data_IF_682421147066
#
_entry.id   IF_682421147066
#
_cell.length_a   1.000
_cell.length_b   1.000
_cell.length_c   1.000
_cell.angle_alpha   90.00
_cell.angle_beta   90.00
_cell.angle_gamma   90.00
#
_symmetry.space_group_name_H-M   'P 1'
#
loop_
_entity.id
_entity.type
_entity.pdbx_description
1 polymer ?
#
# COMPACT_ATOMS: atom_id res chain seq x y z
N UNK A 1 -6.06 -5.37 -29.98
CA UNK A 1 -6.98 -4.29 -30.77
C UNK A 1 -7.54 -3.40 -30.00
N UNK A 2 -6.65 -2.46 -29.49
CA UNK A 2 -6.41 -1.24 -28.75
C UNK A 2 -5.18 -0.37 -29.03
N UNK A 3 -6.06 -0.07 -29.94
CA UNK A 3 -4.91 1.14 -30.56
C UNK A 3 -6.19 2.56 -31.49
N UNK A 4 -7.52 2.40 -31.06
CA UNK A 4 -8.03 3.66 -31.75
C UNK A 4 -9.49 4.08 -31.43
N UNK A 5 -8.47 4.66 -30.00
CA UNK A 5 -9.21 5.39 -29.32
C UNK A 5 -8.68 7.47 -28.75
N UNK A 6 -7.83 7.61 -29.57
CA UNK A 6 -6.77 9.04 -29.13
C UNK A 6 -7.01 9.77 -29.75
N UNK A 7 -7.83 10.17 -31.29
CA UNK A 7 -8.07 10.67 -32.10
C UNK A 7 -9.21 11.49 -32.14
N UNK A 8 -9.76 11.90 -31.37
CA UNK A 8 -11.72 13.05 -31.49
C UNK A 8 -11.21 14.04 -30.50
N UNK A 9 -10.22 14.75 -29.93
CA UNK A 9 -10.11 15.73 -29.24
C UNK A 9 -9.47 16.99 -29.89
N UNK A 10 -10.18 17.14 -30.99
CA UNK A 10 -9.70 18.56 -31.47
C UNK A 10 -10.99 19.46 -32.02
N UNK A 11 -10.72 20.71 -31.46
CA UNK A 11 -11.91 21.62 -32.09
C UNK A 11 -12.87 22.10 -31.44
N UNK A 12 -12.85 22.50 -30.03
CA UNK A 12 -13.88 23.97 -29.63
C UNK A 12 -12.57 24.42 -29.18
N UNK A 13 -12.56 25.77 -29.38
CA UNK A 13 -11.78 26.84 -28.99
C UNK A 13 -12.78 27.84 -28.90
N UNK A 14 -13.36 28.55 -27.44
CA UNK A 14 -14.42 28.86 -27.45
C UNK A 14 -13.57 30.34 -26.94
N UNK A 15 -14.14 31.46 -27.16
CA UNK A 15 -13.87 33.36 -27.04
C UNK A 15 -13.50 33.28 -25.46
N UNK A 16 -12.49 32.75 -25.87
CA UNK A 16 -11.38 32.92 -24.53
C UNK A 16 -10.77 34.10 -23.67
N UNK A 17 -10.39 35.64 -24.78
CA UNK A 17 -10.00 36.73 -24.89
C UNK A 17 -11.09 37.58 -23.79
N UNK A 18 -11.52 37.39 -24.11
CA UNK A 18 -12.79 38.45 -22.99
C UNK A 18 -12.72 37.96 -21.62
N UNK A 19 -12.65 36.92 -21.55
CA UNK A 19 -12.71 36.00 -20.11
C UNK A 19 -11.56 36.36 -19.37
N UNK A 20 -10.19 36.50 -20.39
CA UNK A 20 -9.03 36.51 -19.35
C UNK A 20 -8.62 37.95 -18.67
N UNK A 21 -9.77 38.78 -19.78
CA UNK A 21 -9.03 40.17 -19.15
C UNK A 21 -9.93 40.37 -18.01
N UNK A 22 -11.08 40.08 -17.97
CA UNK A 22 -11.90 39.97 -16.82
C UNK A 22 -11.07 39.71 -15.59
N UNK A 23 -10.67 38.14 -15.56
CA UNK A 23 -10.30 37.32 -14.44
C UNK A 23 -8.93 38.24 -14.12
N UNK A 24 -7.86 38.63 -15.07
CA UNK A 24 -7.06 39.54 -14.24
C UNK A 24 -7.38 41.03 -14.01
N UNK A 25 -8.12 41.77 -14.42
CA UNK A 25 -8.73 42.40 -13.52
C UNK A 25 -9.29 42.63 -12.41
N UNK A 26 -9.84 40.98 -12.02
CA UNK A 26 -10.40 40.76 -10.80
C UNK A 26 -9.66 40.60 -10.06
N UNK A 27 -8.23 39.94 -10.32
CA UNK A 27 -7.08 39.29 -9.42
C UNK A 27 -6.37 40.76 -8.95
N UNK A 28 -6.09 41.69 -10.00
CA UNK A 28 -5.46 42.61 -9.58
C UNK A 28 -5.87 44.05 -8.65
N UNK A 29 -7.57 43.67 -8.65
CA UNK A 29 -8.49 44.37 -7.68
C UNK A 29 -8.41 43.74 -6.47
N UNK A 30 -8.95 42.49 -6.14
CA UNK A 30 -8.49 41.97 -4.68
C UNK A 30 -6.93 42.33 -3.71
N UNK A 31 -8.43 42.26 -2.76
CA UNK A 31 -7.22 43.13 -1.38
C UNK A 31 -5.82 42.33 -1.16
N UNK A 32 -5.61 40.91 -1.53
CA UNK A 32 -4.22 40.41 -1.55
C UNK A 32 -2.81 40.94 -2.54
N UNK A 33 -3.48 41.66 -3.38
CA UNK A 33 -2.89 41.66 -4.82
C UNK A 33 -3.12 43.16 -4.71
N UNK A 34 -3.10 43.93 -3.72
CA UNK A 34 -3.37 45.96 -4.30
C UNK A 34 -2.24 46.34 -3.77
N UNK A 35 -1.02 46.07 -2.94
CA UNK A 35 0.27 46.03 -2.92
C UNK A 35 1.47 45.83 -4.25
N UNK A 36 0.97 44.79 -4.85
CA UNK A 36 1.75 44.03 -5.22
C UNK A 36 1.62 44.93 -7.44
N UNK A 37 0.27 45.39 -7.41
CA UNK A 37 0.18 46.16 -8.43
C UNK A 37 0.89 47.53 -8.68
N UNK A 38 0.25 48.02 -7.24
CA UNK A 38 0.97 49.68 -7.02
C UNK A 38 2.59 49.18 -7.20
N UNK A 39 3.04 48.61 -6.67
CA UNK A 39 4.87 48.44 -7.14
C UNK A 39 5.40 47.82 -7.92
N UNK A 40 4.19 46.87 -9.11
CA UNK A 40 4.48 47.07 -10.48
C UNK A 40 4.58 48.37 -11.10
N UNK A 41 3.32 48.88 -10.84
CA UNK A 41 3.30 50.19 -11.22
C UNK A 41 4.33 51.79 -11.02
N UNK A 42 5.03 51.26 -9.70
CA UNK A 42 6.27 52.07 -9.66
C UNK A 42 7.55 51.45 -10.30
N UNK A 43 7.99 49.89 -10.46
CA UNK A 43 8.83 49.52 -11.56
C UNK A 43 8.84 50.07 -12.55
N UNK A 44 7.51 49.87 -12.97
CA UNK A 44 6.82 50.56 -14.52
C UNK A 44 7.38 52.41 -14.78
N UNK A 45 7.33 52.81 -13.63
CA UNK A 45 7.74 53.94 -13.34
C UNK A 45 6.39 55.14 -14.31
N UNK A 46 5.46 54.59 -13.64
CA UNK A 46 3.54 54.85 -13.91
C UNK A 46 2.82 55.22 -12.95
N UNK A 47 3.54 55.03 -11.89
CA UNK A 47 2.88 55.03 -10.19
C UNK A 47 3.95 55.07 -9.21
N UNK A 48 3.43 56.62 -8.25
CA UNK A 48 4.35 56.54 -7.11
C UNK A 48 3.45 56.25 -6.14
N UNK A 49 4.37 55.11 -5.45
CA UNK A 49 3.91 54.58 -4.01
C UNK A 49 3.84 55.45 -3.43
N UNK A 50 2.43 55.70 -2.07
CA UNK A 50 2.68 55.95 -1.00
C UNK A 50 3.60 55.61 0.24
N UNK A 51 4.02 56.00 1.56
CA UNK A 51 4.56 55.52 2.38
C UNK A 51 3.94 54.20 3.22
N UNK A 52 2.75 53.59 2.68
CA UNK A 52 2.52 52.45 2.75
C UNK A 52 2.27 51.18 2.16
N UNK A 53 2.73 51.77 0.53
CA UNK A 53 3.10 50.99 -0.73
C UNK A 53 1.65 50.43 -1.20
N UNK A 54 0.22 51.16 -0.36
CA UNK A 54 -1.08 50.50 -0.40
C UNK A 54 -1.19 51.07 -1.63
N UNK A 55 -1.32 52.85 -1.58
CA UNK A 55 -1.90 53.52 -2.32
C UNK A 55 -0.46 54.01 -3.70
N UNK A 56 -1.36 54.94 -4.44
CA UNK A 56 -0.73 55.62 -5.26
C UNK A 56 -1.31 56.89 -5.29
N UNK A 57 -0.18 58.04 -5.15
CA UNK A 57 0.02 59.26 -5.34
C UNK A 57 -0.06 60.00 -6.54
N UNK A 58 -1.22 60.66 -6.72
CA UNK A 58 -1.55 61.69 -8.26
C UNK A 58 -1.01 63.05 -7.55
N UNK A 59 -0.22 63.53 -7.16
CA UNK A 59 -0.04 64.73 -6.65
C UNK A 59 -0.14 64.89 -5.14
N UNK A 60 -0.49 65.38 -4.46
CA UNK A 60 -1.40 65.22 -3.32
C UNK A 60 -2.49 64.64 -3.21
N UNK A 61 -2.77 64.02 -3.89
CA UNK A 61 -3.90 62.71 -3.53
C UNK A 61 -2.99 61.57 -3.74
N UNK A 62 -4.13 60.65 -2.46
CA UNK A 62 -3.42 59.15 -2.25
C UNK A 62 -4.79 58.41 -2.90
N UNK A 63 -4.77 57.94 -3.99
CA UNK A 63 -5.63 57.08 -4.70
C UNK A 63 -5.69 55.57 -4.34
N UNK A 64 -6.89 54.80 -4.21
CA UNK A 64 -6.80 53.40 -4.18
C UNK A 64 -6.63 53.08 -5.25
N UNK A 65 -6.46 51.20 -5.65
CA UNK A 65 -6.06 50.95 -6.69
C UNK A 65 -7.33 51.29 -7.58
N UNK A 66 -8.33 50.90 -7.02
CA UNK A 66 -9.94 51.21 -7.41
C UNK A 66 -9.87 52.43 -8.30
N UNK A 67 -9.72 53.55 -7.64
CA UNK A 67 -9.60 54.86 -8.01
C UNK A 67 -8.48 55.17 -8.89
N UNK A 68 -7.34 54.73 -8.86
CA UNK A 68 -6.52 54.65 -9.49
C UNK A 68 -6.81 54.21 -11.15
N UNK A 69 -7.41 52.96 -10.96
CA UNK A 69 -8.07 53.14 -12.02
C UNK A 69 -9.08 53.40 -12.85
N UNK A 70 -9.64 54.63 -12.29
CA UNK A 70 -10.42 55.29 -13.07
C UNK A 70 -10.11 56.47 -13.65
N UNK A 71 -8.88 56.89 -12.72
CA UNK A 71 -7.97 58.32 -13.01
C UNK A 71 -7.23 58.07 -14.26
N UNK A 72 -6.84 56.85 -13.83
CA UNK A 72 -5.44 56.43 -15.09
C UNK A 72 -5.31 54.83 -15.32
N UNK A 73 -6.41 54.82 -16.48
CA UNK A 73 -7.07 53.56 -16.72
C UNK A 73 -5.61 52.76 -17.72
N UNK A 74 -5.26 53.22 -18.23
CA UNK A 74 -3.74 52.86 -19.11
C UNK A 74 -2.45 52.44 -18.30
N UNK A 75 -2.39 53.26 -16.67
CA UNK A 75 -1.59 52.74 -16.45
C UNK A 75 -2.08 51.54 -15.59
N UNK A 76 -2.91 51.47 -15.08
CA UNK A 76 -3.46 50.59 -14.19
C UNK A 76 -3.32 49.24 -14.90
N UNK A 77 -3.80 49.40 -16.02
CA UNK A 77 -4.00 47.90 -16.93
C UNK A 77 -2.58 47.77 -17.06
N UNK A 78 -1.38 48.67 -17.73
CA UNK A 78 -0.38 47.82 -17.68
C UNK A 78 0.69 47.42 -16.79
N UNK A 79 0.31 48.26 -15.32
CA UNK A 79 0.66 47.41 -13.98
C UNK A 79 0.18 46.15 -13.73
N UNK A 80 -1.13 45.96 -13.86
CA UNK A 80 -2.00 44.74 -13.53
C UNK A 80 -1.43 43.48 -14.77
N UNK A 81 -0.95 44.02 -15.73
CA UNK A 81 -1.24 42.98 -16.67
C UNK A 81 0.62 42.74 -16.68
N UNK A 82 1.47 42.98 -16.38
CA UNK A 82 2.95 42.81 -15.72
C UNK A 82 2.55 42.26 -14.70
N UNK A 83 2.07 42.39 -13.66
CA UNK A 83 2.03 41.59 -12.13
C UNK A 83 1.07 40.20 -12.74
N UNK A 84 0.25 39.90 -13.58
CA UNK A 84 -1.04 38.70 -14.28
C UNK A 84 -0.05 37.74 -15.16
N UNK A 85 1.14 38.66 -15.96
CA UNK A 85 1.79 37.70 -16.58
C UNK A 85 3.10 36.76 -15.31
N UNK A 86 3.44 37.75 -14.79
CA UNK A 86 4.18 37.37 -13.94
C UNK A 86 4.22 36.28 -13.09
N UNK A 87 3.03 36.33 -13.28
CA UNK A 87 2.53 35.18 -11.98
C UNK A 87 1.73 34.32 -12.65
N UNK A 88 1.20 34.03 -13.65
CA UNK A 88 0.99 33.05 -14.78
C UNK A 88 1.88 32.25 -15.21
N UNK A 89 3.59 33.23 -15.58
CA UNK A 89 4.59 32.63 -16.12
C UNK A 89 5.13 31.53 -15.80
N UNK A 90 4.47 31.21 -14.39
CA UNK A 90 5.20 29.71 -13.57
C UNK A 90 5.04 28.38 -13.82
N UNK A 91 4.01 28.09 -14.62
CA UNK A 91 3.74 26.72 -14.38
C UNK A 91 3.98 26.47 -15.88
N UNK A 92 4.34 26.89 -17.00
CA UNK A 92 4.27 25.93 -18.21
C UNK A 92 6.30 25.26 -18.61
N UNK A 93 7.39 25.96 -18.12
CA UNK A 93 8.68 25.73 -18.30
C UNK A 93 9.06 24.47 -17.08
N UNK A 94 9.19 24.44 -16.11
CA UNK A 94 9.88 23.47 -14.61
C UNK A 94 9.36 22.40 -15.34
N UNK A 95 7.81 22.21 -15.25
CA UNK A 95 7.13 20.79 -15.00
C UNK A 95 7.14 20.04 -16.26
N UNK A 96 7.65 20.52 -17.39
CA UNK A 96 8.09 19.62 -18.77
C UNK A 96 9.24 18.91 -18.42
N UNK A 97 9.84 19.84 -18.44
CA UNK A 97 11.75 19.00 -18.20
C UNK A 97 11.54 18.37 -16.92
N UNK A 98 10.78 18.47 -15.56
CA UNK A 98 10.75 17.63 -14.57
C UNK A 98 10.10 16.16 -15.07
N UNK A 99 8.86 15.82 -15.59
CA UNK A 99 7.63 15.18 -15.82
C UNK A 99 8.41 13.99 -15.82
N UNK A 100 9.51 13.90 -17.31
CA UNK A 100 10.50 12.76 -17.89
C UNK A 100 11.04 11.88 -16.71
N UNK A 101 11.44 12.81 -16.21
CA UNK A 101 12.08 12.13 -14.63
C UNK A 101 11.99 11.80 -13.55
N UNK A 102 10.41 12.04 -13.30
CA UNK A 102 9.70 11.46 -12.25
C UNK A 102 8.58 10.65 -12.87
N UNK A 103 8.37 10.29 -14.09
CA UNK A 103 7.73 9.07 -14.58
C UNK A 103 8.96 8.02 -14.82
N UNK A 104 10.24 7.98 -15.22
CA UNK A 104 11.23 7.28 -14.90
C UNK A 104 11.87 6.42 -13.71
N UNK A 105 11.37 7.47 -12.53
CA UNK A 105 11.51 7.30 -11.14
C UNK A 105 10.67 6.60 -10.48
N UNK A 106 9.14 6.88 -10.95
CA UNK A 106 8.19 5.75 -10.78
C UNK A 106 7.83 4.72 -11.63
N UNK A 107 8.15 4.63 -12.24
CA UNK A 107 8.66 3.63 -13.45
C UNK A 107 9.73 2.30 -13.13
N UNK A 108 10.54 3.10 -12.01
CA UNK A 108 11.18 2.47 -11.81
C UNK A 108 11.28 1.51 -10.53
N UNK A 109 10.97 2.51 -9.52
CA UNK A 109 10.15 2.40 -8.37
C UNK A 109 8.88 1.03 -8.32
N UNK A 110 7.92 1.15 -9.28
CA UNK A 110 6.67 0.06 -9.78
C UNK A 110 7.33 -1.42 -9.86
N UNK A 111 8.37 -0.90 -10.94
CA UNK A 111 9.11 -2.33 -11.63
C UNK A 111 9.87 -3.23 -10.24
N UNK A 112 10.78 -2.33 -9.49
CA UNK A 112 11.48 -2.51 -8.26
C UNK A 112 10.44 -3.62 -7.34
N UNK A 113 9.64 -2.55 -7.25
CA UNK A 113 8.06 -3.40 -6.16
C UNK A 113 7.61 -4.95 -6.73
N UNK A 114 7.52 -4.65 -7.65
CA UNK A 114 6.82 -5.48 -8.91
C UNK A 114 7.63 -7.01 -8.63
N UNK A 115 9.17 -6.52 -8.35
CA UNK A 115 9.81 -7.99 -8.94
C UNK A 115 9.99 -8.78 -7.31
N UNK A 116 10.37 -7.66 -6.33
CA UNK A 116 10.13 -8.18 -5.15
C UNK A 116 8.92 -8.33 -4.49
N UNK A 117 7.49 -8.32 -4.87
CA UNK A 117 6.70 -8.81 -4.62
C UNK A 117 6.60 -10.20 -5.12
N UNK A 118 6.75 -10.38 -6.65
CA UNK A 118 7.02 -11.91 -7.03
C UNK A 118 7.96 -12.75 -6.50
N UNK A 119 8.82 -12.19 -6.32
CA UNK A 119 9.97 -12.98 -5.47
C UNK A 119 9.39 -13.29 -3.80
N UNK A 120 8.98 -12.30 -3.15
CA UNK A 120 8.37 -12.69 -2.35
C UNK A 120 6.97 -13.63 -2.48
N UNK A 121 6.18 -14.02 -3.43
CA UNK A 121 5.12 -15.08 -3.48
C UNK A 121 5.79 -16.34 -4.32
N UNK A 122 6.67 -16.66 -5.15
CA UNK A 122 7.31 -17.35 -5.34
C UNK A 122 8.26 -18.09 -4.20
N UNK A 123 8.84 -17.39 -3.00
CA UNK A 123 9.07 -17.83 -1.77
C UNK A 123 7.81 -18.49 -1.28
N UNK A 124 7.15 -17.33 -1.15
CA UNK A 124 5.00 -18.54 -0.51
C UNK A 124 5.10 -19.34 -0.71
N UNK A 125 5.29 -19.87 -2.21
CA UNK A 125 5.28 -20.73 -2.49
C UNK A 125 6.01 -21.82 -2.62
N UNK A 126 7.16 -21.88 -2.37
CA UNK A 126 7.96 -23.07 -2.33
C UNK A 126 7.95 -23.48 -0.70
N UNK A 127 7.69 -22.44 -0.02
CA UNK A 127 7.34 -23.13 1.82
C UNK A 127 6.21 -23.54 1.94
N UNK A 128 5.03 -22.66 1.36
CA UNK A 128 3.80 -23.70 1.27
C UNK A 128 3.99 -25.05 0.68
N UNK A 129 4.75 -25.29 -0.11
CA UNK A 129 4.87 -27.04 -0.37
C UNK A 129 5.74 -27.89 0.02
N UNK A 130 6.52 -26.91 0.88
CA UNK A 130 7.50 -27.69 1.58
C UNK A 130 6.39 -27.58 2.42
N UNK A 131 5.76 -27.23 3.68
CA UNK A 131 4.77 -27.55 4.72
C UNK A 131 4.00 -28.27 3.98
N UNK A 132 3.27 -28.70 3.11
CA UNK A 132 2.46 -29.83 3.01
C UNK A 132 2.80 -30.84 2.78
N UNK A 133 4.10 -30.71 2.00
CA UNK A 133 4.61 -32.38 1.92
C UNK A 133 4.84 -33.16 3.81
N UNK A 134 5.67 -32.19 4.15
CA UNK A 134 6.02 -32.30 5.48
C UNK A 134 4.89 -32.60 6.50
N UNK A 135 3.81 -31.99 6.30
CA UNK A 135 2.54 -32.09 6.96
C UNK A 135 1.70 -33.66 6.37
N UNK A 136 1.70 -34.05 5.22
CA UNK A 136 1.52 -35.28 4.24
C UNK A 136 1.93 -36.14 5.18
N UNK A 137 3.45 -36.15 4.85
CA UNK A 137 3.97 -37.60 5.77
C UNK A 137 3.72 -37.73 7.15
N UNK A 138 3.70 -36.87 8.07
CA UNK A 138 3.03 -36.54 9.20
C UNK A 138 2.19 -37.32 9.74
N UNK A 139 0.82 -36.52 8.76
CA UNK A 139 -0.36 -37.06 8.79
C UNK A 139 -0.79 -38.75 8.39
N UNK A 140 0.19 -39.16 7.18
CA UNK A 140 0.06 -40.55 6.93
C UNK A 140 0.70 -41.26 7.78
N UNK A 141 2.00 -40.78 8.48
CA UNK A 141 2.16 -41.55 9.44
C UNK A 141 1.38 -41.79 10.70
N UNK A 142 0.97 -40.69 11.16
CA UNK A 142 0.38 -40.47 12.41
C UNK A 142 -1.16 -41.29 12.08
N UNK A 143 -1.96 -41.45 10.99
CA UNK A 143 -2.72 -41.86 10.84
C UNK A 143 -2.30 -43.58 10.46
N UNK A 144 -1.50 -44.32 9.94
CA UNK A 144 -0.99 -45.17 10.29
C UNK A 144 -1.07 -46.00 11.39
N UNK A 145 -0.13 -45.08 12.64
CA UNK A 145 0.17 -45.22 14.24
C UNK A 145 -1.44 -45.61 14.56
N UNK A 146 -2.11 -44.47 14.77
CA UNK A 146 -3.62 -44.57 15.06
C UNK A 146 -4.32 -45.67 14.71
N UNK A 147 -4.26 -46.25 13.07
CA UNK A 147 -4.79 -47.30 12.45
C UNK A 147 -4.70 -48.78 13.47
N UNK A 148 -2.85 -48.79 13.42
CA UNK A 148 -2.44 -49.98 13.75
C UNK A 148 -3.01 -50.38 14.99
N UNK A 149 -3.32 -51.80 15.10
CA UNK A 149 -3.34 -52.10 16.57
C UNK A 149 -2.19 -53.50 16.57
N UNK A 150 -0.91 -53.33 16.22
CA UNK A 150 -0.33 -53.89 17.10
C UNK A 150 1.03 -52.95 17.82
N UNK A 151 1.36 -53.90 18.87
CA UNK A 151 1.98 -53.27 20.20
C UNK A 151 3.22 -53.15 19.82
N UNK A 152 3.61 -53.36 18.77
CA UNK A 152 5.19 -53.91 18.16
C UNK A 152 5.39 -52.97 16.98
N UNK A 153 5.01 -51.24 16.89
CA UNK A 153 5.34 -50.39 16.17
C UNK A 153 6.56 -49.67 16.47
N UNK A 154 8.00 -49.44 15.73
CA UNK A 154 8.67 -48.75 15.83
C UNK A 154 8.36 -46.99 15.93
N UNK A 155 8.29 -46.39 16.69
CA UNK A 155 8.10 -44.80 16.41
C UNK A 155 8.63 -44.10 15.52
N UNK A 156 9.24 -44.94 14.99
CA UNK A 156 10.79 -43.53 14.41
C UNK A 156 9.71 -43.27 13.11
N UNK A 157 8.90 -43.95 12.31
CA UNK A 157 8.83 -43.15 10.81
C UNK A 157 7.79 -41.94 11.31
N UNK A 158 7.01 -41.91 12.88
CA UNK A 158 5.80 -40.85 13.38
C UNK A 158 6.59 -39.79 13.71
N UNK A 159 8.32 -40.39 14.84
CA UNK A 159 8.72 -39.33 15.36
C UNK A 159 9.50 -38.14 14.12
N UNK A 160 10.30 -39.14 13.19
CA UNK A 160 10.50 -38.42 12.19
C UNK A 160 10.15 -37.18 11.41
N UNK A 161 8.79 -37.93 10.20
CA UNK A 161 7.87 -37.19 10.33
C UNK A 161 7.55 -35.76 11.05
N UNK A 162 6.93 -35.75 12.34
CA UNK A 162 6.74 -34.85 13.54
C UNK A 162 8.24 -33.55 13.94
N UNK A 163 9.34 -34.30 13.70
CA UNK A 163 10.47 -33.33 13.44
C UNK A 163 10.44 -32.60 12.32
N UNK A 164 10.32 -33.08 11.00
CA UNK A 164 10.46 -32.29 9.89
C UNK A 164 9.59 -31.63 9.64
N UNK A 165 8.22 -31.66 9.93
CA UNK A 165 6.31 -31.05 10.12
C UNK A 165 7.12 -29.64 11.26
N UNK A 166 7.77 -29.98 12.49
CA UNK A 166 8.16 -29.15 13.55
C UNK A 166 9.52 -28.04 12.88
N UNK A 167 9.94 -28.47 11.97
CA UNK A 167 11.23 -27.94 11.80
C UNK A 167 10.39 -26.83 10.43
N UNK A 168 9.97 -27.42 9.49
CA UNK A 168 9.29 -26.16 8.53
C UNK A 168 8.43 -25.23 9.36
N UNK A 169 7.63 -25.74 10.23
CA UNK A 169 7.02 -24.87 11.28
C UNK A 169 7.68 -23.81 11.67
N UNK A 170 9.06 -24.01 12.05
CA UNK A 170 9.84 -23.16 12.81
C UNK A 170 10.54 -21.92 11.70
N UNK A 171 10.73 -22.39 11.13
CA UNK A 171 11.31 -21.76 9.17
C UNK A 171 9.72 -20.57 9.12
N UNK A 172 8.38 -20.86 8.93
CA UNK A 172 7.72 -20.11 8.99
C UNK A 172 7.40 -19.06 9.90
N UNK A 173 7.08 -19.78 11.28
CA UNK A 173 7.24 -18.74 12.17
C UNK A 173 8.40 -17.50 12.39
N UNK A 174 9.78 -17.91 11.68
CA UNK A 174 10.67 -17.00 11.70
C UNK A 174 10.51 -15.84 10.95
N UNK A 175 9.95 -16.10 9.69
CA UNK A 175 9.36 -14.88 8.49
C UNK A 175 7.94 -14.35 8.96
N UNK A 176 7.26 -15.05 9.87
CA UNK A 176 5.94 -14.56 10.35
C UNK A 176 5.51 -14.91 11.95
N UNK A 177 6.29 -13.84 12.30
CA UNK A 177 6.18 -13.87 14.04
C UNK A 177 4.50 -13.58 14.66
N UNK A 178 3.92 -13.03 13.56
CA UNK A 178 2.67 -12.35 14.02
C UNK A 178 1.39 -13.44 13.72
N UNK A 179 1.70 -14.47 13.36
CA UNK A 179 1.04 -15.59 13.09
C UNK A 179 0.48 -16.64 14.39
N UNK A 180 -0.67 -16.52 15.04
CA UNK A 180 -0.95 -17.18 16.01
C UNK A 180 -0.82 -18.68 15.56
N UNK A 181 -1.47 -19.01 14.85
CA UNK A 181 -2.09 -20.45 14.33
C UNK A 181 -0.39 -21.15 14.21
N UNK A 182 0.90 -20.47 13.87
CA UNK A 182 2.00 -21.91 13.80
C UNK A 182 2.55 -22.05 15.24
N UNK A 183 2.75 -21.01 16.17
CA UNK A 183 2.94 -21.51 17.64
C UNK A 183 1.36 -22.22 18.29
N UNK A 184 0.49 -22.13 17.71
CA UNK A 184 -0.51 -23.39 18.17
C UNK A 184 -0.21 -24.38 18.03
N UNK A 185 -0.62 -24.83 16.25
CA UNK A 185 -0.05 -26.18 15.78
C UNK A 185 1.09 -26.55 16.21
N UNK A 186 2.37 -26.11 16.70
CA UNK A 186 3.56 -26.48 17.35
C UNK A 186 3.74 -26.67 18.87
N UNK A 187 2.72 -26.28 19.37
CA UNK A 187 2.09 -26.44 20.75
C UNK A 187 1.94 -28.14 20.65
N UNK A 188 0.41 -28.07 19.77
CA UNK A 188 -0.20 -29.54 19.48
C UNK A 188 0.83 -30.80 19.13
N UNK A 189 2.27 -30.51 18.26
CA UNK A 189 2.84 -31.62 18.04
C UNK A 189 4.16 -31.86 19.11
N UNK A 190 4.11 -30.95 20.14
CA UNK A 190 4.97 -31.22 21.20
C UNK A 190 4.61 -31.35 22.16
N UNK A 191 3.55 -30.55 23.01
CA UNK A 191 2.92 -30.98 24.31
C UNK A 191 1.69 -31.29 24.65
N UNK A 192 0.92 -31.16 22.96
CA UNK A 192 -0.67 -31.46 23.27
C UNK A 192 -0.28 -33.02 22.25
N UNK A 193 -1.84 -33.22 22.09
CA UNK A 193 -1.99 -34.79 21.90
C UNK A 193 -1.60 -35.48 20.58
N UNK A 194 -0.67 -34.80 20.10
CA UNK A 194 0.31 -35.46 18.34
C UNK A 194 1.76 -35.23 19.33
N UNK A 195 2.12 -35.09 20.80
CA UNK A 195 3.31 -35.09 21.17
C UNK A 195 3.63 -36.35 21.69
N UNK A 196 4.68 -36.17 22.55
CA UNK A 196 5.31 -37.35 23.57
C UNK A 196 3.92 -38.19 23.76
N UNK A 197 2.84 -37.71 24.00
CA UNK A 197 1.90 -38.60 25.50
C UNK A 197 1.14 -39.61 23.66
N UNK A 198 1.34 -39.29 22.75
CA UNK A 198 0.86 -40.12 21.34
C UNK A 198 1.82 -41.76 21.66
N UNK A 199 2.67 -41.59 21.63
CA UNK A 199 3.69 -42.90 22.17
C UNK A 199 3.66 -43.46 23.39
N UNK A 200 2.48 -43.28 24.07
CA UNK A 200 3.15 -44.13 25.35
C UNK A 200 1.71 -45.01 24.95
N UNK A 201 2.30 -46.53 25.85
CA UNK A 201 1.70 -47.10 26.12
C UNK A 201 0.29 -47.38 25.78
N UNK A 202 -0.50 -47.72 24.54
CA UNK A 202 -2.33 -47.55 24.62
C UNK A 202 -2.22 -48.75 25.27
N UNK A 203 -3.59 -48.91 26.28
CA UNK A 203 -4.11 -49.94 26.31
C UNK A 203 -5.52 -50.63 25.16
N UNK A 204 -4.81 -51.60 24.75
CA UNK A 204 -5.58 -51.63 23.60
C UNK A 204 -7.16 -52.49 23.80
N UNK A 205 -7.59 -52.61 24.92
CA UNK A 205 -8.53 -53.45 25.32
C UNK A 205 -9.36 -52.52 26.22
N UNK A 206 -9.09 -51.27 26.37
CA UNK A 206 -9.71 -49.92 27.23
C UNK A 206 -10.62 -49.65 25.68
N UNK A 207 -11.91 -49.20 26.33
CA UNK A 207 -12.79 -48.40 25.50
C UNK A 207 -12.14 -46.72 25.24
N UNK A 208 -11.90 -46.74 26.61
CA UNK A 208 -11.34 -45.30 26.95
C UNK A 208 -10.25 -44.93 26.04
N UNK A 209 -9.21 -45.90 25.46
CA UNK A 209 -8.39 -46.40 24.00
C UNK A 209 -8.69 -45.98 22.81
N UNK A 210 -9.79 -46.21 22.70
CA UNK A 210 -10.54 -46.93 21.54
C UNK A 210 -11.42 -45.28 20.92
N UNK A 211 -12.39 -44.57 22.19
CA UNK A 211 -12.86 -43.45 22.36
C UNK A 211 -11.56 -42.25 21.66
N UNK A 212 -10.67 -42.17 22.78
CA UNK A 212 -9.25 -41.14 22.21
C UNK A 212 -8.75 -41.41 21.06
N UNK A 213 -8.81 -42.80 20.48
CA UNK A 213 -8.08 -43.19 18.92
C UNK A 213 -8.77 -41.91 17.77
N UNK A 214 -10.26 -42.45 18.05
CA UNK A 214 -11.28 -41.81 17.37
C UNK A 214 -11.13 -39.93 17.18
N UNK A 215 -11.18 -39.64 18.72
CA UNK A 215 -10.89 -37.95 18.72
C UNK A 215 -10.09 -37.63 18.10
N UNK A 216 -8.23 -38.29 18.33
CA UNK A 216 -6.92 -37.97 17.87
C UNK A 216 -7.30 -38.39 16.33
N UNK A 217 -8.17 -39.12 15.21
CA UNK A 217 -8.14 -39.19 13.79
C UNK A 217 -8.91 -38.06 13.82
N UNK A 218 -10.51 -37.25 14.27
CA UNK A 218 -10.72 -36.01 13.85
C UNK A 218 -10.30 -34.53 14.06
N UNK A 219 -8.86 -34.76 15.43
CA UNK A 219 -8.15 -33.80 15.50
C UNK A 219 -6.78 -33.60 14.37
N UNK A 220 -6.54 -34.89 13.80
CA UNK A 220 -5.80 -35.05 12.92
C UNK A 220 -6.36 -34.49 11.44
N UNK A 221 -7.56 -34.60 10.98
CA UNK A 221 -8.34 -33.75 10.12
C UNK A 221 -8.31 -32.30 10.40
N UNK A 222 -8.66 -31.60 11.21
CA UNK A 222 -8.62 -30.55 11.50
C UNK A 222 -7.28 -29.86 11.88
N UNK A 223 -5.91 -30.66 12.12
CA UNK A 223 -4.69 -30.03 11.81
C UNK A 223 -4.89 -29.85 10.63
N UNK A 224 -5.16 -30.55 9.56
CA UNK A 224 -4.70 -30.84 8.41
C UNK A 224 -5.35 -28.91 7.98
N UNK A 225 -6.79 -28.75 8.28
CA UNK A 225 -7.57 -27.64 7.63
C UNK A 225 -6.67 -26.08 8.04
N UNK A 226 -5.75 -26.40 9.46
CA UNK A 226 -5.25 -25.46 9.95
C UNK A 226 -3.72 -24.90 9.52
N UNK A 227 -2.93 -26.14 9.09
CA UNK A 227 -1.89 -26.06 8.02
C UNK A 227 -2.60 -25.50 6.44
N UNK A 228 -3.78 -25.82 6.08
CA UNK A 228 -3.83 -25.33 4.90
C UNK A 228 -4.20 -23.74 4.74
N UNK A 229 -4.87 -23.95 6.01
CA UNK A 229 -5.00 -22.16 6.11
C UNK A 229 -3.50 -21.33 6.34
N UNK A 230 -2.42 -21.32 6.81
CA UNK A 230 -0.85 -21.49 6.90
C UNK A 230 -0.30 -21.37 5.41
N UNK A 231 -0.72 -22.55 4.41
CA UNK A 231 -0.02 -22.64 3.27
C UNK A 231 -0.92 -21.42 2.28
N UNK A 232 -2.21 -21.49 2.68
CA UNK A 232 -2.82 -20.40 1.71
C UNK A 232 -2.58 -19.23 2.02
N UNK A 233 -2.07 -18.74 3.52
CA UNK A 233 -1.52 -17.56 3.71
C UNK A 233 -0.31 -17.03 2.94
N UNK A 234 0.78 -17.94 3.17
CA UNK A 234 1.92 -17.98 2.08
C UNK A 234 1.86 -17.62 0.94
N UNK A 235 0.91 -17.77 0.52
CA UNK A 235 0.59 -17.87 -1.11
C UNK A 235 0.16 -16.83 -1.71
N UNK A 236 -0.97 -16.23 -0.55
CA UNK A 236 -1.65 -14.88 -0.87
C UNK A 236 -1.12 -13.51 0.77
N UNK A 237 -0.06 -13.22 0.47
CA UNK A 237 0.67 -12.36 1.49
C UNK A 237 -0.45 -11.14 2.03
N UNK A 238 -0.98 -11.03 0.82
CA UNK A 238 -2.00 -9.49 0.83
C UNK A 238 -3.08 -9.72 1.97
N UNK A 239 -3.72 -10.81 1.74
CA UNK A 239 -5.15 -11.14 2.55
C UNK A 239 -4.56 -12.10 3.62
N UNK A 240 -3.57 -12.73 3.95
CA UNK A 240 -2.49 -13.17 5.12
C UNK A 240 -2.82 -12.54 6.46
N UNK A 241 -2.66 -10.95 6.41
CA UNK A 241 -2.63 -10.08 7.11
C UNK A 241 -3.91 -10.31 8.38
N UNK A 242 -5.08 -9.84 7.79
CA UNK A 242 -6.02 -10.23 7.89
C UNK A 242 -6.92 -11.30 8.93
N UNK A 243 -6.67 -12.42 7.99
CA UNK A 243 -7.21 -13.84 8.69
C UNK A 243 -6.19 -14.38 9.93
N UNK A 244 -5.24 -14.13 9.89
CA UNK A 244 -4.39 -15.11 10.86
C UNK A 244 -3.80 -14.28 12.02
N UNK A 245 -4.40 -12.99 12.24
CA UNK A 245 -4.08 -12.48 13.17
C UNK A 245 -5.47 -12.18 13.80
N UNK A 246 -6.65 -12.48 13.77
CA UNK A 246 -7.86 -12.43 14.84
C UNK A 246 -8.80 -13.83 14.94
N UNK A 247 -7.91 -14.89 14.87
CA UNK A 247 -8.11 -16.37 15.55
C UNK A 247 -7.65 -16.18 16.76
N UNK A 248 -8.36 -15.54 17.79
CA UNK A 248 -8.78 -15.71 19.24
C UNK A 248 -10.08 -16.11 19.47
#
# INVERSE_FOLDING_TARGET
MLCLLIFFLGLCVPALAHAEDDAATVFCLSPAQRAAVVDAGVSLGRAHADPTGMFVLDGTRTLAPREWRVAQPAAFEASCEALYSSTHQVAAGSFTTLLPVLTAIVGAALAFFATSWRDRVARGRVQAEALRSAHAEFHDAAGQYLRDTSSEHPDGPLGESRRKLLARLAEVRAGHRSWSVVPALRAQLTTGDFGAPLTEDWDEQSDVTRTRRRTLLKDLDAQRDDVLRVTIALERPLRARWTLRSAR
#
